data_IF_796725437655
#
_entry.id   IF_796725437655
#
_cell.length_a   1.000
_cell.length_b   1.000
_cell.length_c   1.000
_cell.angle_alpha   90.00
_cell.angle_beta   90.00
_cell.angle_gamma   90.00
#
_symmetry.space_group_name_H-M   'P 1'
#
loop_
_entity.id
_entity.type
_entity.pdbx_description
1 polymer ?
#
# COMPACT_ATOMS: atom_id res chain seq x y z
N UNK A 1 18.68 23.12 -16.00
CA UNK A 1 17.52 22.15 -17.45
C UNK A 1 18.15 21.14 -17.66
N UNK A 2 17.53 20.03 -16.69
CA UNK A 2 17.63 18.60 -16.51
C UNK A 2 16.58 17.74 -16.46
N UNK A 3 15.29 18.62 -16.34
CA UNK A 3 13.72 17.93 -16.40
C UNK A 3 13.38 17.18 -17.28
N UNK A 4 14.12 16.70 -18.63
CA UNK A 4 13.56 16.26 -19.81
C UNK A 4 14.74 15.16 -20.47
N UNK A 5 15.47 14.59 -19.23
CA UNK A 5 16.40 13.74 -19.93
C UNK A 5 15.82 12.42 -19.32
N UNK A 6 15.96 11.23 -20.45
CA UNK A 6 15.70 9.93 -20.21
C UNK A 6 15.91 9.44 -18.75
N UNK A 7 16.96 9.43 -18.65
CA UNK A 7 17.54 9.04 -17.16
C UNK A 7 16.48 9.55 -16.15
N UNK A 8 16.51 10.68 -16.01
CA UNK A 8 15.28 10.94 -15.06
C UNK A 8 13.66 10.54 -15.43
N UNK A 9 13.21 10.05 -16.20
CA UNK A 9 12.03 9.15 -16.61
C UNK A 9 12.14 7.47 -15.60
N UNK A 10 13.55 7.13 -15.66
CA UNK A 10 13.97 5.54 -14.71
C UNK A 10 14.44 5.93 -13.59
N UNK A 11 14.06 7.09 -13.04
CA UNK A 11 14.76 7.57 -11.42
C UNK A 11 13.40 7.35 -10.81
N UNK A 12 14.33 6.18 -9.42
CA UNK A 12 12.92 5.34 -8.57
C UNK A 12 12.70 6.67 -7.78
N UNK A 13 13.01 8.13 -7.51
CA UNK A 13 12.75 9.09 -6.83
C UNK A 13 12.89 10.70 -8.29
N UNK A 14 12.20 10.96 -8.59
CA UNK A 14 12.36 12.02 -9.64
C UNK A 14 12.58 13.40 -8.85
N UNK A 15 13.29 14.40 -9.54
CA UNK A 15 13.35 15.90 -8.99
C UNK A 15 12.25 16.63 -8.38
N UNK A 16 12.37 17.04 -7.63
CA UNK A 16 11.38 17.80 -6.71
C UNK A 16 9.87 16.94 -6.40
N UNK A 17 10.80 15.13 -5.91
CA UNK A 17 9.82 14.38 -5.30
C UNK A 17 9.85 14.76 -3.70
N UNK A 18 11.04 14.14 -3.21
CA UNK A 18 11.25 14.57 -1.90
C UNK A 18 11.79 15.66 -1.15
N UNK A 19 11.48 16.02 -0.08
CA UNK A 19 11.83 17.45 0.68
C UNK A 19 13.68 17.44 0.57
N UNK A 20 13.84 18.91 -0.39
CA UNK A 20 15.24 19.46 -0.44
C UNK A 20 15.66 20.53 0.67
N UNK A 21 16.58 20.19 1.12
CA UNK A 21 17.63 21.36 1.50
C UNK A 21 18.42 22.21 1.28
N UNK A 22 18.26 23.77 0.95
CA UNK A 22 19.28 24.81 0.81
C UNK A 22 20.51 24.89 1.28
N UNK A 23 21.58 25.34 0.92
CA UNK A 23 22.52 25.39 1.35
C UNK A 23 22.85 26.57 2.63
N UNK A 24 21.53 27.34 2.48
CA UNK A 24 21.56 28.71 3.77
C UNK A 24 20.18 27.55 4.80
N UNK A 25 20.03 26.38 4.17
CA UNK A 25 19.36 24.85 6.00
C UNK A 25 17.85 25.56 5.71
N UNK A 26 17.08 26.61 4.55
CA UNK A 26 15.92 26.49 4.34
C UNK A 26 15.26 25.02 3.54
N UNK A 27 14.18 24.63 3.86
CA UNK A 27 13.91 23.79 3.80
C UNK A 27 12.53 23.65 2.50
N UNK A 28 12.97 23.08 1.24
CA UNK A 28 12.01 23.00 0.32
C UNK A 28 10.88 22.09 0.03
N UNK A 29 9.46 22.19 0.07
CA UNK A 29 8.91 20.69 0.66
C UNK A 29 8.96 19.75 -0.84
N UNK A 30 8.64 18.68 -0.99
CA UNK A 30 8.37 18.08 -2.01
C UNK A 30 7.38 17.91 -2.39
N UNK A 31 7.20 17.25 -4.06
CA UNK A 31 5.99 17.33 -4.20
C UNK A 31 4.85 16.09 -3.42
N UNK A 32 5.76 14.96 -3.70
CA UNK A 32 4.71 13.69 -2.34
C UNK A 32 4.27 14.42 -1.62
N UNK A 33 4.68 15.48 -0.87
CA UNK A 33 3.46 15.98 0.14
C UNK A 33 1.97 17.10 -0.44
N UNK A 34 2.19 17.43 -2.05
CA UNK A 34 1.20 18.03 -2.91
C UNK A 34 -0.21 17.03 -3.08
N UNK A 35 -0.03 16.09 -2.91
CA UNK A 35 -0.71 15.20 -3.21
C UNK A 35 -2.17 14.95 -2.05
N UNK A 36 -2.85 16.11 -2.72
CA UNK A 36 -3.97 16.74 -1.65
C UNK A 36 -5.05 15.16 -1.39
N UNK A 37 -5.59 15.07 -0.06
CA UNK A 37 -6.47 14.37 0.28
C UNK A 37 -7.51 13.59 -0.82
N UNK A 38 -7.83 14.91 -1.92
CA UNK A 38 -8.95 14.58 -2.83
C UNK A 38 -8.22 14.39 -4.03
N UNK A 39 -6.92 13.40 -4.44
CA UNK A 39 -6.12 12.81 -5.24
C UNK A 39 -5.76 11.72 -4.54
N UNK A 40 -6.76 11.10 -4.13
CA UNK A 40 -6.74 9.80 -3.65
C UNK A 40 -6.42 8.57 -4.86
N UNK A 41 -5.40 8.30 -5.30
CA UNK A 41 -5.48 7.23 -6.22
C UNK A 41 -5.07 5.98 -5.35
N UNK A 42 -5.63 5.72 -4.18
CA UNK A 42 -6.17 4.66 -3.46
C UNK A 42 -7.86 5.11 -3.35
N UNK A 43 -8.82 4.20 -3.48
CA UNK A 43 -10.26 4.60 -3.17
C UNK A 43 -10.18 4.23 -1.64
N UNK A 44 -11.19 5.57 -1.53
CA UNK A 44 -11.98 5.57 0.43
C UNK A 44 -11.86 4.17 0.57
N UNK A 45 -11.41 3.68 2.03
CA UNK A 45 -11.60 2.47 2.96
C UNK A 45 -12.99 2.07 2.78
N UNK A 46 -13.78 1.01 2.85
CA UNK A 46 -15.37 1.07 2.89
C UNK A 46 -15.42 1.01 4.57
N UNK A 47 -16.36 1.77 4.97
CA UNK A 47 -16.59 1.90 6.50
C UNK A 47 -17.14 0.21 6.59
N UNK A 48 -17.12 -0.42 6.27
CA UNK A 48 -18.22 -1.69 6.40
C UNK A 48 -16.95 -2.61 7.91
N UNK A 49 -18.04 -3.00 8.58
CA UNK A 49 -17.91 -3.68 9.85
C UNK A 49 -17.44 -5.14 9.38
N UNK A 50 -15.59 -5.55 9.20
CA UNK A 50 -15.90 -6.88 8.53
C UNK A 50 -15.59 -7.67 9.39
N UNK A 51 -16.77 -8.98 9.66
CA UNK A 51 -16.51 -9.92 10.77
C UNK A 51 -15.46 -10.96 10.73
N UNK A 52 -14.07 -10.32 10.59
CA UNK A 52 -12.89 -11.22 9.81
C UNK A 52 -12.89 -12.23 11.09
N UNK A 53 -13.21 -11.97 12.33
CA UNK A 53 -12.86 -12.59 13.24
C UNK A 53 -13.61 -14.40 13.50
N UNK A 54 -14.98 -13.47 12.94
CA UNK A 54 -16.38 -14.84 12.48
C UNK A 54 -15.88 -15.44 11.79
N UNK A 55 -15.90 -14.95 10.52
CA UNK A 55 -15.09 -15.54 9.26
C UNK A 55 -13.88 -16.39 9.39
N UNK A 56 -13.34 -16.59 10.07
CA UNK A 56 -12.09 -17.24 10.61
C UNK A 56 -12.21 -18.27 11.49
N UNK A 57 -13.09 -18.45 12.44
CA UNK A 57 -13.85 -19.21 12.69
C UNK A 57 -14.70 -20.10 11.91
N UNK A 58 -15.33 -19.78 11.17
CA UNK A 58 -16.59 -20.27 10.34
C UNK A 58 -15.69 -21.41 9.34
N UNK A 59 -14.52 -20.46 8.71
CA UNK A 59 -13.48 -21.33 8.02
C UNK A 59 -12.87 -22.27 8.51
N UNK A 60 -12.22 -22.09 10.26
CA UNK A 60 -11.42 -23.50 10.83
C UNK A 60 -12.34 -24.40 11.12
N UNK A 61 -13.95 -24.10 11.42
CA UNK A 61 -14.35 -25.14 11.54
C UNK A 61 -14.70 -25.82 10.62
N UNK A 62 -15.21 -25.35 9.22
CA UNK A 62 -14.89 -25.95 8.04
C UNK A 62 -14.12 -27.32 7.57
N UNK A 63 -12.64 -26.57 7.78
CA UNK A 63 -11.49 -26.85 7.44
C UNK A 63 -11.48 -28.21 8.36
N UNK A 64 -11.39 -28.00 9.79
CA UNK A 64 -11.46 -29.45 10.89
C UNK A 64 -12.50 -30.21 10.63
N UNK A 65 -13.84 -30.04 9.95
CA UNK A 65 -14.73 -30.59 9.41
C UNK A 65 -14.20 -31.54 8.31
N UNK A 66 -13.55 -31.23 7.36
CA UNK A 66 -13.27 -32.00 5.65
C UNK A 66 -12.13 -32.40 5.99
N UNK A 67 -10.75 -32.20 6.93
CA UNK A 67 -9.99 -33.35 7.32
C UNK A 67 -10.21 -34.21 8.33
N UNK A 68 -10.67 -34.62 9.29
CA UNK A 68 -11.81 -35.37 9.81
C UNK A 68 -12.50 -36.21 9.34
N UNK A 69 -13.37 -35.38 7.90
CA UNK A 69 -14.23 -37.15 7.66
C UNK A 69 -13.39 -37.28 6.39
N UNK A 70 -13.32 -37.01 5.65
CA UNK A 70 -12.96 -37.30 4.06
C UNK A 70 -11.30 -36.82 3.68
N UNK A 71 -10.75 -35.30 3.86
CA UNK A 71 -9.39 -35.10 3.58
C UNK A 71 -8.59 -35.47 4.36
N UNK A 72 -8.56 -36.68 4.93
CA UNK A 72 -7.75 -37.44 6.53
C UNK A 72 -6.34 -37.61 5.01
N UNK A 73 -5.34 -36.43 5.47
CA UNK A 73 -4.01 -36.57 5.00
C UNK A 73 -3.45 -37.98 5.30
N UNK A 74 -3.11 -38.83 4.72
CA UNK A 74 -2.05 -39.54 5.28
C UNK A 74 -0.44 -39.18 5.64
N UNK A 75 -0.37 -38.97 6.63
CA UNK A 75 1.46 -38.69 7.13
C UNK A 75 2.45 -39.55 6.15
#
# INVERSE_FOLDING_TARGET
MMKESETSQCAYCPPETADQVDWQGNITEGNWRADDNSCAALPPLPKTACHTTRFAYEMRDLLAKHFITNGKVPW
#
